data_IF_515637582781
#
_entry.id   IF_515637582781
#
_cell.length_a   1.000
_cell.length_b   1.000
_cell.length_c   1.000
_cell.angle_alpha   90.00
_cell.angle_beta   90.00
_cell.angle_gamma   90.00
#
_symmetry.space_group_name_H-M   'P 1'
#
loop_
_entity.id
_entity.type
_entity.pdbx_description
1 polymer ?
#
# COMPACT_ATOMS: atom_id res chain seq x y z
N UNK A 1 58.25 -45.35 -26.18
CA UNK A 1 57.68 -44.34 -26.30
C UNK A 1 56.26 -44.43 -25.49
N UNK A 2 56.69 -43.24 -24.40
CA UNK A 2 55.33 -43.32 -23.35
C UNK A 2 54.40 -41.99 -23.35
N UNK A 3 53.15 -41.77 -23.82
CA UNK A 3 52.27 -40.79 -24.26
C UNK A 3 51.75 -40.36 -23.18
N UNK A 4 51.57 -39.41 -22.11
CA UNK A 4 50.84 -38.68 -21.20
C UNK A 4 49.58 -38.36 -21.42
N UNK A 5 48.77 -39.02 -20.41
CA UNK A 5 47.27 -38.49 -20.48
C UNK A 5 47.06 -37.09 -19.39
N UNK A 6 46.38 -36.41 -20.07
CA UNK A 6 46.14 -34.96 -19.31
C UNK A 6 44.36 -35.33 -18.94
N UNK A 7 44.25 -35.24 -17.48
CA UNK A 7 43.53 -35.33 -16.92
C UNK A 7 42.62 -33.82 -17.12
N UNK A 8 41.61 -33.53 -17.62
CA UNK A 8 40.64 -32.18 -17.86
C UNK A 8 39.59 -32.86 -16.55
N UNK A 9 40.17 -31.48 -15.19
CA UNK A 9 38.98 -31.92 -14.33
C UNK A 9 37.98 -30.64 -14.56
N UNK A 10 36.49 -30.66 -14.91
CA UNK A 10 35.59 -30.30 -15.04
C UNK A 10 35.22 -29.40 -13.87
N UNK A 11 35.61 -28.31 -13.51
CA UNK A 11 35.30 -27.39 -12.24
C UNK A 11 33.44 -27.23 -12.48
N UNK A 12 32.83 -27.60 -11.91
CA UNK A 12 30.83 -27.28 -12.36
C UNK A 12 31.12 -26.23 -11.41
N UNK A 13 30.88 -25.12 -12.02
CA UNK A 13 30.30 -23.64 -11.72
C UNK A 13 28.93 -23.60 -11.10
N UNK A 14 28.84 -23.49 -9.41
CA UNK A 14 27.37 -23.35 -9.10
C UNK A 14 26.61 -21.83 -9.76
N UNK A 15 25.97 -22.10 -10.20
CA UNK A 15 25.29 -20.87 -10.89
C UNK A 15 24.08 -20.53 -9.65
N UNK A 16 24.50 -19.59 -8.70
CA UNK A 16 24.22 -18.99 -7.47
C UNK A 16 22.96 -17.74 -8.35
N UNK A 17 22.08 -18.28 -8.39
CA UNK A 17 20.52 -17.39 -8.80
C UNK A 17 20.56 -16.41 -7.07
N UNK A 18 21.34 -15.08 -7.59
CA UNK A 18 20.65 -14.07 -6.73
C UNK A 18 19.31 -13.78 -6.94
N UNK A 19 18.57 -13.97 -6.38
CA UNK A 19 17.05 -13.87 -6.37
C UNK A 19 17.02 -12.27 -5.42
N UNK A 20 17.00 -11.20 -6.58
CA UNK A 20 16.74 -9.74 -6.40
C UNK A 20 15.59 -9.82 -5.58
N UNK A 21 15.27 -9.43 -4.27
CA UNK A 21 14.21 -8.54 -3.67
C UNK A 21 14.26 -7.51 -4.43
N UNK A 22 12.98 -6.92 -4.72
CA UNK A 22 12.96 -5.45 -5.14
C UNK A 22 12.41 -4.95 -4.10
N UNK A 23 13.61 -3.88 -3.52
CA UNK A 23 13.83 -2.89 -2.49
C UNK A 23 12.26 -2.65 -2.26
N UNK A 24 11.87 -2.52 -0.58
CA UNK A 24 10.92 -1.49 -0.54
C UNK A 24 10.84 -0.05 -1.07
N UNK A 25 10.32 0.41 -1.59
CA UNK A 25 9.79 1.57 -2.23
C UNK A 25 8.70 2.72 -1.64
N UNK A 26 8.96 4.16 -0.62
CA UNK A 26 7.45 4.46 -0.38
C UNK A 26 6.94 5.74 -1.21
N UNK A 27 5.91 5.90 -1.61
CA UNK A 27 5.06 6.36 -2.03
C UNK A 27 4.29 7.99 -1.52
N UNK A 28 3.90 9.03 -1.83
CA UNK A 28 2.59 9.65 -1.31
C UNK A 28 1.98 10.48 -1.96
N UNK A 29 1.13 10.75 -1.66
CA UNK A 29 -0.30 11.39 -2.54
C UNK A 29 -1.28 12.44 -1.60
N UNK A 30 -1.54 13.57 -2.32
CA UNK A 30 -2.30 14.38 -1.22
C UNK A 30 -3.30 15.39 -2.06
N UNK A 31 -4.71 15.41 -1.82
CA UNK A 31 -5.66 15.97 -2.35
C UNK A 31 -6.60 16.98 -1.40
N UNK A 32 -7.32 17.69 -2.26
CA UNK A 32 -8.31 18.03 -1.08
C UNK A 32 -9.57 18.31 -2.17
N UNK A 33 -10.95 17.86 -1.15
CA UNK A 33 -11.77 17.70 -1.95
C UNK A 33 -13.13 18.36 -0.98
N UNK A 34 -13.72 18.88 -1.30
CA UNK A 34 -15.11 19.33 -0.58
C UNK A 34 -14.20 19.94 1.18
N UNK A 35 -13.33 20.72 0.89
CA UNK A 35 -12.97 21.22 1.90
C UNK A 35 -11.92 20.49 3.22
N UNK A 36 -11.99 18.95 2.65
CA UNK A 36 -11.34 17.51 3.49
C UNK A 36 -9.70 17.38 2.62
N UNK A 37 -9.39 17.89 3.37
CA UNK A 37 -7.53 17.20 2.76
C UNK A 37 -7.56 15.92 2.99
N UNK A 38 -6.70 15.26 2.70
CA UNK A 38 -6.53 13.88 2.22
C UNK A 38 -5.14 13.88 1.98
N UNK A 39 -4.69 12.43 2.66
CA UNK A 39 -2.81 12.30 2.63
C UNK A 39 -3.36 10.63 2.69
N UNK A 40 -2.21 10.20 1.97
CA UNK A 40 -1.59 8.95 1.44
C UNK A 40 -0.68 8.50 1.35
N UNK A 41 -0.14 7.86 2.57
CA UNK A 41 1.18 7.26 1.81
C UNK A 41 1.37 5.40 2.02
N UNK A 42 2.07 4.85 1.30
CA UNK A 42 1.85 3.60 0.81
C UNK A 42 3.46 2.96 0.67
N UNK A 43 3.68 1.74 1.39
CA UNK A 43 5.36 1.38 0.76
C UNK A 43 4.55 -0.18 0.23
N UNK A 44 5.60 -0.49 -1.22
CA UNK A 44 5.34 -1.16 -2.22
C UNK A 44 6.46 -1.91 -2.00
N UNK A 45 6.00 -3.08 -2.02
CA UNK A 45 7.22 -4.33 -2.13
C UNK A 45 6.58 -5.18 -3.52
N UNK A 46 7.74 -5.98 -3.99
CA UNK A 46 7.37 -6.73 -4.71
C UNK A 46 6.21 -6.60 -5.58
N UNK A 47 5.80 -5.41 -5.60
CA UNK A 47 4.86 -5.15 -6.54
C UNK A 47 3.12 -4.98 -6.12
N UNK A 48 3.06 -5.01 -4.68
CA UNK A 48 1.68 -4.78 -3.61
C UNK A 48 2.65 -4.21 -2.61
N UNK A 49 1.37 -3.84 -2.07
CA UNK A 49 1.57 -3.06 -0.88
C UNK A 49 1.69 -3.64 0.12
N UNK A 50 2.70 -3.36 1.31
CA UNK A 50 3.54 -3.81 2.24
C UNK A 50 2.54 -2.85 3.30
N UNK A 51 2.61 -1.55 3.55
CA UNK A 51 1.87 -0.87 4.41
C UNK A 51 1.26 0.42 3.71
N UNK A 52 0.72 0.93 4.36
CA UNK A 52 0.07 1.55 4.11
C UNK A 52 -0.69 2.94 5.35
N UNK A 53 -0.49 4.58 5.24
CA UNK A 53 -1.18 5.04 6.08
C UNK A 53 -1.91 6.35 5.72
N UNK A 54 -3.20 6.43 5.99
CA UNK A 54 -4.33 7.29 5.65
C UNK A 54 -4.80 8.51 6.35
N UNK A 55 -4.79 9.92 6.06
CA UNK A 55 -5.27 10.41 7.13
C UNK A 55 -6.23 11.54 6.30
N UNK A 56 -7.11 12.23 6.77
CA UNK A 56 -7.71 13.39 6.45
C UNK A 56 -7.99 14.28 7.41
N UNK A 57 -7.78 15.72 7.09
CA UNK A 57 -8.25 16.69 7.64
C UNK A 57 -9.32 17.75 7.80
N UNK A 58 -10.04 17.96 8.81
CA UNK A 58 -11.73 18.28 8.37
C UNK A 58 -11.50 19.60 8.90
N UNK A 59 -11.85 20.93 7.95
CA UNK A 59 -11.44 22.19 8.64
C UNK A 59 -13.16 22.56 9.66
N UNK A 60 -12.92 22.85 11.27
CA UNK A 60 -14.27 23.39 11.24
C UNK A 60 -14.03 24.59 11.93
N UNK A 61 -15.16 24.95 12.61
CA UNK A 61 -15.25 26.50 13.21
C UNK A 61 -13.90 26.53 14.51
N UNK A 62 -12.96 27.06 14.20
CA UNK A 62 -12.03 27.83 15.20
C UNK A 62 -10.85 25.88 15.41
N UNK A 63 -11.36 25.11 14.50
CA UNK A 63 -10.20 23.86 14.96
C UNK A 63 -10.26 23.06 13.81
N UNK A 64 -9.16 21.79 13.96
CA UNK A 64 -9.89 21.02 12.66
C UNK A 64 -9.63 19.42 13.32
N UNK A 65 -10.64 18.97 12.22
CA UNK A 65 -10.82 17.34 13.20
C UNK A 65 -10.00 16.44 12.21
N UNK A 66 -9.27 16.00 12.78
CA UNK A 66 -8.13 14.73 11.82
C UNK A 66 -8.81 13.09 12.13
N UNK A 67 -8.53 12.19 11.15
CA UNK A 67 -8.85 10.78 11.26
C UNK A 67 -7.39 10.52 10.59
N UNK A 68 -7.07 9.38 11.43
CA UNK A 68 -5.66 8.35 10.90
C UNK A 68 -6.68 6.37 10.78
N UNK A 69 -6.27 6.43 9.39
CA UNK A 69 -6.17 4.85 9.09
C UNK A 69 -4.93 4.02 8.60
N UNK A 70 -4.52 3.76 9.67
CA UNK A 70 -3.17 3.30 9.38
C UNK A 70 -3.08 1.66 9.30
N UNK A 71 -2.00 0.54 8.50
CA UNK A 71 -2.35 -0.83 8.38
C UNK A 71 -1.04 -1.42 9.16
N UNK A 72 -0.57 -0.99 10.04
CA UNK A 72 0.43 -0.73 11.25
C UNK A 72 -0.33 -2.15 12.05
N UNK A 73 0.72 -3.33 11.89
CA UNK A 73 -0.06 -4.97 12.37
C UNK A 73 -1.16 -5.31 11.83
N UNK A 74 -1.71 -4.73 10.91
CA UNK A 74 -2.69 -5.12 10.10
C UNK A 74 -2.71 -6.69 9.49
N UNK A 75 -3.33 -7.60 9.27
CA UNK A 75 -3.47 -9.03 8.58
C UNK A 75 -3.79 -8.63 7.46
N UNK A 76 -2.55 -9.36 7.01
CA UNK A 76 -2.69 -9.01 5.28
C UNK A 76 -2.96 -10.36 4.43
N UNK A 77 -4.44 -10.14 3.87
CA UNK A 77 -4.74 -11.72 2.76
C UNK A 77 -4.82 -11.04 1.26
N UNK A 78 -4.71 -12.22 0.95
CA UNK A 78 -4.61 -11.91 -0.74
C UNK A 78 -6.19 -12.91 -0.97
N UNK A 79 -7.28 -11.63 -1.62
CA UNK A 79 -8.89 -12.54 -2.22
C UNK A 79 -8.38 -12.83 -3.54
N UNK A 80 -9.63 -14.06 -3.82
CA UNK A 80 -9.11 -14.41 -5.23
C UNK A 80 -9.26 -13.67 -6.61
N UNK A 81 -9.85 -12.33 -6.50
CA UNK A 81 -9.83 -11.62 -7.33
C UNK A 81 -8.37 -10.87 -7.62
N UNK A 82 -7.40 -11.32 -6.63
CA UNK A 82 -6.24 -10.65 -6.75
C UNK A 82 -6.53 -8.72 -5.58
N UNK A 83 -7.15 -8.78 -5.53
CA UNK A 83 -7.14 -7.43 -4.24
C UNK A 83 -6.90 -8.07 -3.11
N UNK A 84 -5.78 -7.17 -2.31
CA UNK A 84 -5.54 -7.06 -0.88
C UNK A 84 -6.31 -6.70 0.19
N UNK A 85 -6.66 -7.65 1.19
CA UNK A 85 -7.12 -7.61 2.58
C UNK A 85 -6.36 -6.80 3.40
N UNK A 86 -6.37 -5.93 4.06
CA UNK A 86 -5.83 -5.56 5.49
C UNK A 86 -6.70 -5.67 6.29
N UNK A 87 -7.35 -6.32 7.37
CA UNK A 87 -7.88 -6.13 8.06
C UNK A 87 -7.06 -5.44 9.62
N UNK A 88 -7.94 -4.69 9.76
CA UNK A 88 -7.92 -3.50 11.04
C UNK A 88 -8.63 -4.08 12.54
N UNK A 89 -8.33 -3.21 13.66
CA UNK A 89 -8.83 -3.58 14.87
C UNK A 89 -10.39 -3.66 14.37
N UNK A 90 -11.34 -4.17 15.48
CA UNK A 90 -12.80 -4.26 15.21
C UNK A 90 -13.56 -4.88 14.03
N UNK A 91 -12.66 -5.87 13.44
CA UNK A 91 -12.94 -6.59 12.39
C UNK A 91 -13.38 -5.59 11.18
N UNK A 92 -12.81 -4.45 11.12
CA UNK A 92 -12.98 -3.53 9.97
C UNK A 92 -11.88 -3.53 8.62
N UNK A 93 -11.89 -3.38 7.59
CA UNK A 93 -10.99 -3.86 6.33
C UNK A 93 -10.98 -2.34 5.51
N UNK A 94 -9.23 -2.32 4.77
CA UNK A 94 -9.25 -2.02 3.65
C UNK A 94 -8.66 -2.97 2.19
N UNK A 95 -9.78 -2.74 1.52
CA UNK A 95 -9.48 -3.40 0.21
C UNK A 95 -8.57 -2.57 -0.50
N UNK A 96 -7.62 -3.06 -1.08
CA UNK A 96 -6.85 -2.15 -2.31
C UNK A 96 -6.41 -3.66 -3.27
N UNK A 97 -7.40 -2.85 -4.69
CA UNK A 97 -7.23 -3.44 -6.02
C UNK A 97 -6.33 -2.44 -6.59
N UNK A 98 -5.16 -3.71 -7.70
CA UNK A 98 -4.27 -3.18 -8.55
C UNK A 98 -4.75 -2.98 -9.64
N UNK A 99 -4.91 -1.49 -10.45
CA UNK A 99 -5.47 -1.54 -11.77
C UNK A 99 -4.18 -0.77 -12.38
N UNK A 100 -3.36 -1.90 -13.38
CA UNK A 100 -1.97 -1.40 -13.81
C UNK A 100 -1.36 -0.96 -13.03
N UNK A 101 -0.94 0.86 -13.36
CA UNK A 101 0.03 0.88 -12.04
C UNK A 101 -0.36 1.90 -10.76
N UNK A 102 -1.94 1.57 -10.96
CA UNK A 102 -2.75 2.21 -9.45
C UNK A 102 -3.01 1.64 -8.98
N UNK A 103 -2.73 1.99 -7.58
CA UNK A 103 -3.41 0.91 -6.41
C UNK A 103 -4.79 2.03 -5.92
N UNK A 104 -5.76 1.23 -5.65
CA UNK A 104 -7.09 1.75 -5.55
C UNK A 104 -7.44 1.31 -4.16
N UNK A 105 -7.59 2.02 -2.75
CA UNK A 105 -8.50 1.98 -1.85
C UNK A 105 -9.28 2.12 -1.65
N UNK A 106 -10.16 0.96 -1.36
CA UNK A 106 -11.91 0.82 -0.62
C UNK A 106 -11.53 1.19 0.96
N UNK A 107 -12.41 1.75 1.37
CA UNK A 107 -12.77 2.02 3.07
C UNK A 107 -14.04 2.02 3.37
N UNK A 108 -14.55 1.75 2.20
CA UNK A 108 -15.99 0.99 2.70
C UNK A 108 -16.82 0.68 3.94
N UNK A 109 -15.74 -0.27 4.56
CA UNK A 109 -15.99 -1.14 5.33
C UNK A 109 -14.81 -0.57 6.35
N UNK A 110 -14.53 0.31 6.87
CA UNK A 110 -13.79 1.08 8.02
C UNK A 110 -15.08 1.83 8.57
N UNK A 111 -15.14 1.69 9.98
CA UNK A 111 -15.93 2.42 10.50
C UNK A 111 -15.09 3.94 11.04
N UNK A 112 -16.27 4.78 10.64
CA UNK A 112 -15.61 6.21 10.93
C UNK A 112 -15.29 6.50 12.81
N UNK A 113 -16.00 5.97 13.33
CA UNK A 113 -16.46 6.08 14.50
C UNK A 113 -15.00 5.70 15.56
N UNK A 114 -14.21 4.79 15.36
CA UNK A 114 -13.53 3.38 15.28
C UNK A 114 -11.99 4.18 15.08
N UNK A 115 -12.28 4.31 13.82
CA UNK A 115 -10.64 6.12 13.36
C UNK A 115 -10.77 6.99 13.37
N UNK A 116 -12.12 8.10 13.68
CA UNK A 116 -12.20 9.09 12.87
C UNK A 116 -12.86 10.06 13.63
N UNK A 117 -13.65 9.76 14.99
CA UNK A 117 -14.31 10.35 15.95
C UNK A 117 -15.85 11.08 15.23
N UNK A 118 -16.71 11.38 16.15
CA UNK A 118 -17.89 11.46 15.69
C UNK A 118 -18.20 12.81 14.34
N UNK A 119 -17.07 13.64 14.15
CA UNK A 119 -16.86 14.71 13.26
C UNK A 119 -15.84 15.19 12.41
N UNK A 120 -15.36 13.85 11.23
CA UNK A 120 -14.43 13.45 10.87
C UNK A 120 -14.74 13.32 9.06
N UNK A 121 -14.54 13.92 8.07
CA UNK A 121 -14.73 13.37 7.29
C UNK A 121 -13.41 12.42 6.60
N UNK A 122 -13.69 11.23 5.96
CA UNK A 122 -12.60 10.50 5.38
C UNK A 122 -12.89 10.03 3.85
N UNK A 123 -12.34 9.47 3.00
CA UNK A 123 -12.34 8.79 1.71
C UNK A 123 -12.82 7.86 2.03
N UNK A 124 -14.42 7.30 1.23
CA UNK A 124 -14.44 5.73 0.79
C UNK A 124 -13.76 5.38 -0.08
N UNK A 125 -13.41 6.16 -1.00
CA UNK A 125 -12.39 5.76 -2.28
C UNK A 125 -11.02 6.25 -2.43
N UNK A 126 -10.28 5.82 -2.79
CA UNK A 126 -8.96 6.69 -3.11
C UNK A 126 -8.04 6.31 -3.59
N UNK A 127 -7.88 6.82 -4.65
CA UNK A 127 -6.30 5.97 -6.01
C UNK A 127 -5.14 7.05 -5.44
N UNK A 128 -4.37 5.86 -5.54
CA UNK A 128 -2.66 6.39 -5.49
C UNK A 128 -1.83 5.77 -6.61
N UNK A 129 -1.24 6.62 -7.29
CA UNK A 129 -0.39 6.31 -8.66
C UNK A 129 0.99 6.46 -8.07
N UNK A 130 1.74 5.22 -8.34
CA UNK A 130 3.21 5.98 -7.65
C UNK A 130 4.11 6.70 -8.61
N UNK A 131 4.95 7.81 -8.06
CA UNK A 131 5.30 8.82 -8.44
C UNK A 131 4.51 10.40 -8.91
N UNK A 132 3.05 10.24 -8.12
CA UNK A 132 1.96 11.02 -8.91
C UNK A 132 1.70 11.45 -7.37
N UNK A 133 2.43 12.82 -7.26
CA UNK A 133 1.72 13.56 -6.12
C UNK A 133 0.25 14.07 -5.68
N UNK A 134 -0.34 13.80 -6.41
CA UNK A 134 -1.53 14.27 -6.14
C UNK A 134 -2.73 12.97 -6.30
N UNK A 135 -3.85 12.78 -5.51
CA UNK A 135 -4.09 11.45 -5.28
C UNK A 135 -5.46 11.62 -6.00
N UNK A 136 -6.47 10.47 -6.86
CA UNK A 136 -7.02 10.68 -7.76
C UNK A 136 -8.23 9.63 -7.29
N UNK A 137 -9.65 10.50 -7.72
CA UNK A 137 -10.77 8.63 -7.27
C UNK A 137 -11.27 8.79 -5.53
N UNK A 138 -11.57 10.23 -5.73
CA UNK A 138 -11.63 10.12 -4.36
C UNK A 138 -13.08 10.55 -3.74
N UNK A 139 -13.82 9.49 -3.26
CA UNK A 139 -15.17 9.84 -3.21
C UNK A 139 -15.42 10.13 -1.76
N UNK A 140 -15.88 10.55 -1.05
CA UNK A 140 -15.84 11.27 0.41
C UNK A 140 -17.36 10.56 1.19
N UNK A 141 -17.32 9.74 2.54
CA UNK A 141 -18.27 9.78 3.47
C UNK A 141 -19.43 10.96 3.49
#
# INVERSE_FOLDING_TARGET
MLKPLIALSISAGLLTCNVSVAQAETFSCHATRNTVDHFMEVTIQNGTISTFDYSSSTPVAGSVNNCLVASNGAKVTQSSNGAQVFALPNDDTVTVSKKGKQFVFDFSKVSLSDFCGQSSTMATHLTITPGVKRCSGIDNF
#
